data_IF_734039019720
#
_entry.id   IF_734039019720
#
_cell.length_a   1.000
_cell.length_b   1.000
_cell.length_c   1.000
_cell.angle_alpha   90.00
_cell.angle_beta   90.00
_cell.angle_gamma   90.00
#
_symmetry.space_group_name_H-M   'P 1'
#
loop_
_entity.id
_entity.type
_entity.pdbx_description
1 polymer ?
#
# COMPACT_ATOMS: atom_id res chain seq x y z
N UNK A 1 -15.29 23.14 37.62
CA UNK A 1 -14.89 21.57 37.93
C UNK A 1 -15.13 20.76 36.79
N UNK A 2 -14.67 21.15 35.92
CA UNK A 2 -14.54 21.13 34.32
C UNK A 2 -14.56 19.60 33.92
N UNK A 3 -15.55 18.62 33.42
CA UNK A 3 -14.56 17.58 33.01
C UNK A 3 -15.26 17.97 31.75
N UNK A 4 -14.05 18.51 30.85
CA UNK A 4 -13.95 18.66 29.29
C UNK A 4 -12.92 18.53 28.51
N UNK A 5 -12.76 17.12 28.01
CA UNK A 5 -11.85 16.77 26.65
C UNK A 5 -10.59 15.96 27.02
N UNK A 6 -10.69 15.39 27.21
CA UNK A 6 -9.14 14.87 27.61
C UNK A 6 -8.85 13.89 25.91
N UNK A 7 -9.67 14.23 24.89
CA UNK A 7 -9.99 13.74 23.59
C UNK A 7 -10.00 14.99 22.43
N UNK A 8 -9.34 15.96 23.07
CA UNK A 8 -8.46 16.88 21.58
C UNK A 8 -7.50 15.82 21.32
N UNK A 9 -7.25 15.27 20.46
CA UNK A 9 -6.63 14.12 19.66
C UNK A 9 -6.44 15.31 18.22
N UNK A 10 -5.71 16.82 18.31
CA UNK A 10 -5.20 17.34 17.34
C UNK A 10 -4.81 16.18 16.72
N UNK A 11 -5.19 15.82 15.78
CA UNK A 11 -5.00 15.00 14.23
C UNK A 11 -5.11 15.77 13.26
N UNK A 12 -3.66 16.36 13.27
CA UNK A 12 -3.16 17.12 12.33
C UNK A 12 -3.24 16.09 11.01
N UNK A 13 -4.18 16.60 10.25
CA UNK A 13 -3.70 15.80 8.54
C UNK A 13 -2.48 15.28 8.29
N UNK A 14 -1.88 14.19 8.06
CA UNK A 14 -0.27 13.61 8.30
C UNK A 14 -0.70 13.76 6.73
N UNK A 15 0.73 14.77 6.40
CA UNK A 15 0.84 15.70 4.97
C UNK A 15 0.47 16.09 3.96
N UNK A 16 1.15 16.76 3.09
CA UNK A 16 0.08 17.36 2.18
C UNK A 16 -0.37 16.97 1.47
N UNK A 17 -1.48 17.51 0.70
CA UNK A 17 -2.27 17.15 -0.25
C UNK A 17 -1.68 16.37 -1.65
N UNK A 18 -0.52 17.05 -1.85
CA UNK A 18 0.25 16.39 -3.05
C UNK A 18 0.91 14.43 -2.68
N UNK A 19 1.02 14.77 -1.12
CA UNK A 19 1.30 13.05 -0.78
C UNK A 19 0.54 12.10 -0.68
N UNK A 20 -1.21 12.29 -0.02
CA UNK A 20 -2.27 12.38 -0.27
C UNK A 20 -2.55 11.65 -1.87
N UNK A 21 -2.48 12.33 -2.51
CA UNK A 21 -2.42 12.01 -3.75
C UNK A 21 -2.02 11.10 -4.58
N UNK A 22 -0.50 10.94 -3.89
CA UNK A 22 0.92 10.06 -4.59
C UNK A 22 0.27 9.13 -3.85
N UNK A 23 0.10 8.92 -3.06
CA UNK A 23 0.04 7.65 -1.97
C UNK A 23 -1.48 6.79 -2.70
N UNK A 24 -2.49 7.80 -2.78
CA UNK A 24 -4.13 6.94 -3.57
C UNK A 24 -3.08 6.50 -4.79
N UNK A 25 -2.67 7.33 -5.81
CA UNK A 25 -2.19 7.11 -7.04
C UNK A 25 -1.45 5.66 -7.48
N UNK A 26 -0.40 5.58 -6.20
CA UNK A 26 0.53 4.48 -6.23
C UNK A 26 -0.17 3.02 -5.56
N UNK A 27 -1.29 3.75 -4.53
CA UNK A 27 -1.95 2.36 -4.43
C UNK A 27 -2.87 1.53 -4.92
N UNK A 28 -3.69 2.44 -5.45
CA UNK A 28 -4.65 2.03 -6.52
C UNK A 28 -3.90 1.21 -7.53
N UNK A 29 -2.94 2.19 -8.39
CA UNK A 29 -1.71 0.98 -9.83
C UNK A 29 -1.99 -0.66 -8.45
N UNK A 30 -1.16 -0.32 -7.36
CA UNK A 30 -0.55 -1.52 -6.76
C UNK A 30 -1.68 -2.53 -6.53
N UNK A 31 -3.12 -2.54 -6.05
CA UNK A 31 -4.29 -2.92 -6.00
C UNK A 31 -4.98 -3.55 -7.55
N UNK A 32 -4.64 -2.72 -8.59
CA UNK A 32 -4.90 -2.77 -9.37
C UNK A 32 -4.39 -4.40 -10.09
N UNK A 33 -3.03 -4.46 -9.30
CA UNK A 33 -1.75 -4.74 -9.67
C UNK A 33 -2.22 -6.50 -9.27
N UNK A 34 -1.93 -6.19 -8.21
CA UNK A 34 -2.54 -7.50 -6.99
C UNK A 34 -3.85 -8.33 -7.65
N UNK A 35 -4.97 -7.41 -7.80
CA UNK A 35 -5.80 -8.01 -8.80
C UNK A 35 -5.26 -8.82 -9.74
N UNK A 36 -5.06 -8.39 -10.77
CA UNK A 36 -4.38 -9.32 -12.04
C UNK A 36 -3.98 -9.80 -11.50
N UNK A 37 -2.66 -10.40 -10.60
CA UNK A 37 -1.79 -11.40 -10.24
C UNK A 37 -3.17 -12.61 -10.26
N UNK A 38 -4.24 -12.31 -9.78
CA UNK A 38 -5.25 -13.63 -9.88
C UNK A 38 -5.57 -13.45 -10.91
N UNK A 39 -6.06 -13.02 -11.86
CA UNK A 39 -6.82 -12.63 -13.25
C UNK A 39 -5.85 -13.10 -14.42
N UNK A 40 -4.66 -13.05 -14.03
CA UNK A 40 -3.90 -13.91 -15.60
C UNK A 40 -2.81 -15.12 -15.18
N UNK A 41 -2.60 -15.84 -16.70
CA UNK A 41 -2.07 -17.30 -15.82
C UNK A 41 -1.00 -17.02 -16.04
N UNK A 42 -0.23 -16.26 -16.03
CA UNK A 42 1.21 -16.28 -15.92
C UNK A 42 1.63 -15.56 -14.82
N UNK A 43 1.09 -14.90 -13.88
CA UNK A 43 1.68 -14.30 -12.45
C UNK A 43 0.55 -15.27 -11.44
N UNK A 44 1.37 -14.56 -10.57
CA UNK A 44 1.00 -15.58 -8.98
C UNK A 44 0.63 -14.37 -7.69
N UNK A 45 0.08 -14.14 -7.55
CA UNK A 45 0.27 -13.42 -5.89
C UNK A 45 1.03 -14.15 -4.94
N UNK A 46 2.09 -13.76 -4.35
CA UNK A 46 2.32 -14.44 -3.05
C UNK A 46 2.24 -13.28 -1.80
N UNK A 47 1.36 -12.95 -2.10
CA UNK A 47 0.94 -11.97 -0.64
C UNK A 47 0.59 -12.82 0.25
N UNK A 48 0.59 -13.34 1.52
CA UNK A 48 -0.36 -14.90 1.94
C UNK A 48 -1.83 -13.84 2.45
N UNK A 49 -1.86 -12.61 2.80
CA UNK A 49 -2.89 -12.06 3.30
C UNK A 49 -3.82 -11.87 2.21
N UNK A 50 -3.55 -11.54 0.87
CA UNK A 50 -4.02 -10.80 -0.29
C UNK A 50 -4.95 -12.20 -0.70
N UNK A 51 -3.77 -13.08 -0.42
CA UNK A 51 -4.71 -14.66 -1.34
C UNK A 51 -5.56 -15.58 -0.18
N UNK A 52 -4.96 -14.91 1.47
CA UNK A 52 -6.22 -15.54 2.08
C UNK A 52 -7.70 -15.01 1.95
N UNK A 53 -7.27 -13.45 1.85
CA UNK A 53 -8.53 -12.65 1.96
C UNK A 53 -9.25 -13.10 0.70
N UNK A 54 -8.36 -13.04 -1.14
CA UNK A 54 -9.27 -14.23 -2.13
C UNK A 54 -9.78 -15.27 -2.04
N UNK A 55 -9.32 -16.20 -1.17
CA UNK A 55 -9.83 -17.15 -1.30
C UNK A 55 -11.02 -17.27 -0.25
N UNK A 56 -11.13 -16.40 1.01
CA UNK A 56 -12.69 -16.03 1.08
C UNK A 56 -13.75 -15.63 0.83
N UNK A 57 -13.44 -14.30 -0.46
CA UNK A 57 -14.35 -13.20 -0.45
C UNK A 57 -13.80 -13.91 -2.11
N UNK A 58 -13.09 -13.64 -2.54
CA UNK A 58 -12.69 -13.67 -3.93
C UNK A 58 -12.16 -12.33 -4.45
N UNK A 59 -12.24 -12.07 -5.88
CA UNK A 59 -11.45 -10.29 -6.26
C UNK A 59 -11.76 -9.18 -5.24
N UNK A 60 -13.40 -9.25 -4.30
CA UNK A 60 -13.92 -8.05 -2.97
C UNK A 60 -12.57 -8.42 -2.01
N UNK A 61 -12.23 -9.43 -2.05
CA UNK A 61 -11.21 -10.16 -0.55
C UNK A 61 -9.85 -9.03 -1.36
N UNK A 62 -9.04 -8.90 -2.38
CA UNK A 62 -8.25 -8.59 -2.73
C UNK A 62 -8.69 -6.95 -2.76
N UNK A 63 -9.24 -6.04 -2.96
CA UNK A 63 -9.27 -4.89 -2.19
C UNK A 63 -9.75 -4.46 -0.48
N UNK A 64 -10.27 -5.51 -0.09
CA UNK A 64 -10.42 -5.28 1.38
C UNK A 64 -8.91 -5.76 2.31
N UNK A 65 -8.30 -6.66 1.46
CA UNK A 65 -6.79 -6.42 2.29
C UNK A 65 -6.31 -5.33 1.76
N UNK A 66 -6.45 -4.80 0.61
CA UNK A 66 -5.64 -3.79 0.33
C UNK A 66 -5.96 -2.07 0.88
N UNK A 67 -7.40 -2.19 1.31
CA UNK A 67 -8.13 -0.99 2.34
C UNK A 67 -7.35 -1.30 3.55
N UNK A 68 -7.31 -2.86 4.26
CA UNK A 68 -6.92 -3.17 5.43
C UNK A 68 -5.57 -2.48 5.51
N UNK A 69 -4.30 -2.60 4.49
CA UNK A 69 -3.32 -2.37 4.59
C UNK A 69 -2.94 -0.94 4.22
N UNK A 70 -4.17 0.18 3.78
CA UNK A 70 -3.69 1.43 3.72
C UNK A 70 -3.94 2.02 4.94
N UNK A 71 -4.92 1.60 6.02
CA UNK A 71 -5.37 1.81 7.12
C UNK A 71 -4.48 2.05 7.84
N UNK A 72 -3.89 0.56 7.63
CA UNK A 72 -2.50 0.17 8.56
C UNK A 72 -1.06 1.62 8.63
N UNK A 73 -0.75 1.59 6.72
CA UNK A 73 0.32 2.37 6.45
C UNK A 73 -0.53 3.84 7.31
N UNK A 74 -1.57 4.51 6.92
CA UNK A 74 -2.51 5.47 7.46
C UNK A 74 -1.79 5.74 8.89
N UNK A 75 -2.46 5.13 9.46
CA UNK A 75 -2.35 4.93 11.21
C UNK A 75 -0.92 5.02 11.42
N UNK A 76 0.03 3.98 10.95
CA UNK A 76 1.21 4.46 11.19
C UNK A 76 2.27 5.48 10.88
N UNK A 77 1.54 5.99 9.55
CA UNK A 77 1.63 7.68 9.40
C UNK A 77 1.57 8.73 10.27
N UNK A 78 0.16 8.45 11.08
CA UNK A 78 -0.37 9.69 11.85
C UNK A 78 0.43 9.32 13.14
N UNK A 79 0.90 7.90 13.52
CA UNK A 79 1.52 7.64 14.88
C UNK A 79 3.08 8.11 15.42
N UNK A 80 3.44 7.78 14.14
CA UNK A 80 5.32 7.65 13.42
C UNK A 80 5.07 9.66 12.97
N UNK A 81 5.32 10.65 14.77
CA UNK A 81 5.49 11.81 14.43
C UNK A 81 7.44 11.75 14.70
N UNK A 82 7.14 12.93 13.43
CA UNK A 82 9.01 13.24 12.87
C UNK A 82 9.78 13.45 14.33
N UNK A 83 11.30 12.81 13.72
CA UNK A 83 12.16 12.39 12.67
C UNK A 83 11.97 10.67 12.73
N UNK A 84 11.28 10.09 11.87
CA UNK A 84 11.45 9.09 11.26
C UNK A 84 12.58 9.49 10.19
N UNK A 85 13.57 8.99 9.95
CA UNK A 85 15.01 10.13 9.40
C UNK A 85 14.18 9.83 7.81
N UNK A 86 14.34 11.13 7.07
CA UNK A 86 13.15 10.77 6.01
C UNK A 86 14.09 10.48 5.03
N UNK A 87 15.11 10.06 5.33
CA UNK A 87 16.13 9.32 4.28
C UNK A 87 15.62 7.69 4.14
N UNK A 88 15.13 7.20 5.16
CA UNK A 88 14.33 6.00 5.75
C UNK A 88 13.16 5.79 5.23
N UNK A 89 12.00 6.83 5.11
CA UNK A 89 11.17 6.76 4.28
C UNK A 89 11.30 7.01 2.96
N UNK A 90 12.07 8.00 2.49
CA UNK A 90 12.53 8.25 1.13
C UNK A 90 12.52 7.04 0.59
N UNK A 91 13.90 5.77 0.98
CA UNK A 91 14.13 4.69 0.70
C UNK A 91 13.24 4.00 0.60
N UNK A 92 12.33 3.79 1.22
CA UNK A 92 10.97 2.67 1.61
C UNK A 92 10.43 3.03 0.51
N UNK A 93 10.40 4.31 0.69
CA UNK A 93 9.25 4.75 -0.90
C UNK A 93 9.84 4.36 -2.37
N UNK A 94 11.22 4.70 -2.62
CA UNK A 94 11.87 4.16 -3.55
C UNK A 94 12.08 2.74 -3.71
N UNK A 95 12.20 1.99 -2.60
CA UNK A 95 12.13 0.31 -2.58
C UNK A 95 10.75 0.27 -3.49
N UNK A 96 9.75 0.68 -2.73
CA UNK A 96 8.39 0.52 -3.14
C UNK A 96 7.87 0.80 -4.24
N UNK A 97 8.50 1.83 -4.94
CA UNK A 97 7.83 2.30 -6.21
C UNK A 97 8.66 1.39 -7.15
N UNK A 98 10.33 0.51 -6.86
CA UNK A 98 10.93 -0.36 -7.80
C UNK A 98 9.66 -1.65 -8.19
N UNK A 99 9.30 -2.41 -6.92
CA UNK A 99 8.36 -3.34 -6.47
C UNK A 99 7.28 -3.11 -7.34
N UNK A 100 6.73 -2.04 -6.95
CA UNK A 100 5.60 -1.82 -8.05
C UNK A 100 5.76 -1.77 -9.13
N UNK A 101 6.23 -0.96 -10.04
CA UNK A 101 7.11 -0.72 -11.28
C UNK A 101 7.22 -2.43 -12.04
N UNK A 102 8.37 -3.10 -11.35
CA UNK A 102 8.43 -4.40 -11.74
C UNK A 102 7.54 -5.16 -12.13
N UNK A 103 5.98 -5.16 -10.90
CA UNK A 103 4.67 -5.87 -11.00
C UNK A 103 4.22 -5.46 -12.16
N UNK A 104 4.14 -4.02 -12.37
CA UNK A 104 3.61 -3.49 -13.81
C UNK A 104 3.63 -3.73 -15.16
N UNK A 105 5.65 -3.95 -15.14
CA UNK A 105 6.32 -4.82 -16.16
C UNK A 105 5.94 -6.08 -16.30
N UNK A 106 5.71 -6.74 -15.44
CA UNK A 106 5.72 -8.49 -15.47
C UNK A 106 3.95 -8.48 -15.78
N UNK A 107 2.75 -7.47 -15.73
CA UNK A 107 1.64 -7.40 -16.37
C UNK A 107 1.56 -7.29 -17.74
N UNK A 108 2.70 -6.43 -18.01
CA UNK A 108 2.60 -5.74 -19.53
C UNK A 108 3.72 -6.34 -20.54
N UNK A 109 4.31 -7.18 -19.77
CA UNK A 109 5.49 -7.68 -20.85
C UNK A 109 5.78 -8.93 -20.78
N UNK A 110 4.81 -10.00 -19.16
CA UNK A 110 5.23 -11.20 -18.91
C UNK A 110 6.91 -10.98 -18.73
N UNK A 111 7.65 -10.13 -17.99
CA UNK A 111 9.06 -10.04 -17.90
C UNK A 111 9.19 -9.37 -16.37
N UNK A 112 9.20 -9.78 -15.37
CA UNK A 112 9.74 -9.09 -14.28
C UNK A 112 11.24 -9.09 -14.43
N UNK A 113 11.67 -7.77 -14.75
CA UNK A 113 12.79 -6.65 -14.10
C UNK A 113 13.78 -7.38 -13.26
N UNK A 114 13.23 -7.66 -12.07
CA UNK A 114 13.95 -7.51 -10.57
C UNK A 114 13.89 -9.36 -10.52
N UNK A 115 13.39 -10.03 -10.72
CA UNK A 115 13.89 -11.72 -11.14
C UNK A 115 14.91 -12.08 -11.52
N UNK A 116 16.23 -13.08 -11.35
CA UNK A 116 16.94 -13.84 -12.12
C UNK A 116 16.27 -14.69 -13.05
N UNK A 117 16.37 -14.98 -14.28
CA UNK A 117 15.74 -15.96 -14.75
C UNK A 117 16.24 -17.30 -14.78
#
# INVERSE_FOLDING_TARGET
MDVHSAFETDLDPPGSLGLRLAFLTLWGIDMVAATLFFLVPYATELNPITVLFYGLFGLPGVALAAVCYAAIVIGLGHVLSDPIDRRFVSTMVAVYLALAANNVFLLLFREAPLTPG
#
